data_IF_589002127497
#
_entry.id   IF_589002127497
#
_cell.length_a   1.000
_cell.length_b   1.000
_cell.length_c   1.000
_cell.angle_alpha   90.00
_cell.angle_beta   90.00
_cell.angle_gamma   90.00
#
_symmetry.space_group_name_H-M   'P 1'
#
loop_
_entity.id
_entity.type
_entity.pdbx_description
1 polymer ?
#
# COMPACT_ATOMS: atom_id res chain seq x y z
N UNK A 1 32.95 -22.92 46.74
CA UNK A 1 31.94 -22.69 45.65
C UNK A 1 31.75 -23.63 44.39
N UNK A 2 30.85 -24.75 45.06
CA UNK A 2 31.16 -25.97 43.60
C UNK A 2 30.43 -25.48 42.40
N UNK A 3 31.32 -25.64 41.07
CA UNK A 3 30.72 -25.73 39.96
C UNK A 3 29.35 -25.36 39.80
N UNK A 4 28.34 -26.43 40.47
CA UNK A 4 27.56 -26.36 39.93
C UNK A 4 26.48 -24.81 40.61
N UNK A 5 26.99 -24.35 41.40
CA UNK A 5 26.91 -23.27 41.94
C UNK A 5 26.88 -22.51 41.28
N UNK A 6 28.24 -22.03 40.59
CA UNK A 6 28.23 -21.23 39.40
C UNK A 6 27.17 -21.25 38.35
N UNK A 7 27.19 -22.80 37.78
CA UNK A 7 26.51 -22.99 36.49
C UNK A 7 24.98 -22.39 36.84
N UNK A 8 24.14 -22.66 37.89
CA UNK A 8 23.12 -22.28 38.44
C UNK A 8 22.82 -20.57 38.49
N UNK A 9 23.81 -20.07 39.00
CA UNK A 9 23.62 -18.60 39.07
C UNK A 9 23.98 -17.76 38.00
N UNK A 10 24.85 -18.46 37.21
CA UNK A 10 25.05 -17.89 35.67
C UNK A 10 23.59 -18.06 34.88
N UNK A 11 22.80 -19.15 34.89
CA UNK A 11 22.02 -19.98 34.22
C UNK A 11 20.49 -18.97 34.43
N UNK A 12 20.60 -18.74 35.58
CA UNK A 12 19.54 -18.01 36.49
C UNK A 12 19.81 -16.31 36.03
N UNK A 13 20.95 -15.53 36.24
CA UNK A 13 21.20 -14.53 35.31
C UNK A 13 21.14 -14.57 34.02
N UNK A 14 21.06 -14.90 33.55
CA UNK A 14 20.71 -14.95 31.76
C UNK A 14 19.35 -15.31 31.65
N UNK A 15 18.48 -16.12 32.57
CA UNK A 15 16.82 -15.89 32.46
C UNK A 15 16.39 -14.64 33.16
N UNK A 16 17.16 -14.07 34.02
CA UNK A 16 17.02 -12.38 34.43
C UNK A 16 16.56 -11.65 33.64
N UNK A 17 17.80 -11.40 32.89
CA UNK A 17 18.27 -10.89 31.94
C UNK A 17 17.80 -10.53 30.64
N UNK A 18 17.22 -12.12 30.40
CA UNK A 18 16.31 -12.24 29.33
C UNK A 18 14.70 -11.52 30.04
N UNK A 19 14.40 -12.12 30.91
CA UNK A 19 13.30 -11.71 31.57
C UNK A 19 12.65 -10.59 31.61
N UNK A 20 13.83 -9.48 32.28
CA UNK A 20 13.98 -8.11 32.25
C UNK A 20 13.72 -7.19 31.19
N UNK A 21 14.96 -8.00 29.53
CA UNK A 21 14.70 -7.54 28.51
C UNK A 21 13.52 -7.91 28.06
N UNK A 22 12.90 -8.84 27.87
CA UNK A 22 11.11 -9.25 27.34
C UNK A 22 10.38 -8.64 28.15
N UNK A 23 10.57 -8.06 29.12
CA UNK A 23 9.69 -7.33 30.13
C UNK A 23 9.97 -5.80 29.66
N UNK A 24 11.29 -5.09 29.15
CA UNK A 24 11.38 -4.08 28.98
C UNK A 24 11.12 -3.69 27.28
N UNK A 25 11.05 -4.93 26.46
CA UNK A 25 10.53 -4.51 25.12
C UNK A 25 8.52 -4.22 25.21
N UNK A 26 8.70 -5.40 25.72
CA UNK A 26 7.26 -5.89 26.21
C UNK A 26 5.80 -4.73 26.47
N UNK A 27 6.89 -3.74 27.39
CA UNK A 27 6.51 -2.10 27.85
C UNK A 27 6.39 -1.42 27.13
N UNK A 28 7.23 -1.01 25.77
CA UNK A 28 7.67 0.09 25.12
C UNK A 28 6.23 -0.36 24.46
N UNK A 29 5.49 1.19 24.29
CA UNK A 29 4.62 1.38 23.31
C UNK A 29 4.50 1.65 22.53
N UNK A 30 5.92 1.68 21.75
CA UNK A 30 6.24 1.70 20.19
C UNK A 30 6.16 0.07 19.76
N UNK A 31 7.08 -0.65 20.70
CA UNK A 31 6.94 -2.05 20.17
C UNK A 31 5.70 -2.88 20.55
N UNK A 32 4.75 -2.89 21.41
CA UNK A 32 3.68 -3.23 21.70
C UNK A 32 2.92 -3.01 20.17
N UNK A 33 2.52 -1.77 19.87
CA UNK A 33 2.52 -1.23 18.65
C UNK A 33 2.69 -2.55 17.60
N UNK A 34 3.72 -2.71 17.46
CA UNK A 34 4.44 -3.52 16.59
C UNK A 34 3.67 -5.11 17.05
N UNK A 35 4.31 -5.50 17.82
CA UNK A 35 3.43 -6.95 18.28
C UNK A 35 2.10 -7.27 18.41
N UNK A 36 1.20 -6.08 18.96
CA UNK A 36 -0.16 -6.05 18.80
C UNK A 36 -1.15 -6.49 18.07
N UNK A 37 -0.43 -7.28 16.40
CA UNK A 37 -1.23 -7.84 15.82
C UNK A 37 -1.37 -9.57 16.19
N UNK A 38 -0.64 -9.66 17.00
CA UNK A 38 -1.07 -11.22 17.58
C UNK A 38 -2.20 -11.93 18.10
N UNK A 39 -1.93 -10.58 19.46
CA UNK A 39 -3.11 -10.91 20.36
C UNK A 39 -4.75 -10.02 19.94
N UNK A 40 -5.23 -9.96 18.50
CA UNK A 40 -6.36 -9.12 18.26
C UNK A 40 -6.25 -7.91 18.64
N UNK A 41 -7.46 -7.18 17.83
CA UNK A 41 -7.36 -5.74 18.40
C UNK A 41 -7.88 -5.27 19.85
N UNK A 42 -7.48 -4.52 19.92
CA UNK A 42 -7.51 -3.96 21.58
C UNK A 42 -8.90 -3.76 22.13
N UNK A 43 -9.20 -3.15 21.23
CA UNK A 43 -11.38 -2.52 21.00
C UNK A 43 -11.45 -2.89 20.08
N UNK A 44 -13.29 -3.12 19.85
CA UNK A 44 -13.70 -3.56 18.85
C UNK A 44 -13.88 -3.16 17.43
N UNK A 45 -13.54 -2.99 16.59
CA UNK A 45 -13.96 -1.78 15.25
C UNK A 45 -15.52 -1.26 15.64
N UNK A 46 -15.54 0.06 15.18
CA UNK A 46 -16.30 0.73 15.32
C UNK A 46 -16.89 1.87 14.40
N UNK A 47 -18.25 1.53 13.94
CA UNK A 47 -18.51 2.67 12.94
C UNK A 47 -19.40 4.18 13.10
N UNK A 48 -18.91 5.41 12.69
CA UNK A 48 -19.47 6.24 13.08
C UNK A 48 -21.01 6.38 13.11
N UNK A 49 -21.49 5.47 11.97
CA UNK A 49 -22.68 5.15 11.10
C UNK A 49 -23.76 3.90 12.07
N UNK A 50 -23.95 3.93 13.05
CA UNK A 50 -24.89 2.92 12.97
C UNK A 50 -25.80 2.05 12.23
N UNK A 51 -26.20 2.49 11.06
CA UNK A 51 -26.96 2.20 10.01
C UNK A 51 -26.08 0.76 9.56
N UNK A 52 -25.23 0.84 9.49
CA UNK A 52 -24.08 -0.16 9.62
C UNK A 52 -23.51 -1.43 10.54
N UNK A 53 -23.25 -2.38 9.82
CA UNK A 53 -23.07 -3.66 10.63
C UNK A 53 -21.27 -4.00 10.38
N UNK A 54 -20.80 -4.45 10.87
CA UNK A 54 -19.10 -4.89 10.95
C UNK A 54 -19.21 -6.18 10.97
N UNK A 55 -18.79 -6.96 10.16
CA UNK A 55 -19.18 -8.86 10.11
C UNK A 55 -17.31 -9.03 10.02
N UNK A 56 -17.38 -10.25 10.37
CA UNK A 56 -16.03 -10.70 10.23
C UNK A 56 -16.21 -11.86 9.58
N UNK A 57 -15.24 -12.01 8.34
CA UNK A 57 -15.64 -12.77 7.73
C UNK A 57 -14.40 -14.37 7.88
N UNK A 58 -13.18 -13.80 8.30
CA UNK A 58 -11.99 -14.49 8.96
C UNK A 58 -11.46 -14.20 9.34
N UNK A 59 -11.09 -14.84 10.17
CA UNK A 59 -9.35 -14.85 11.54
C UNK A 59 -8.25 -15.23 11.44
N UNK A 60 -7.19 -15.09 12.34
CA UNK A 60 -5.67 -15.58 12.21
C UNK A 60 -5.28 -15.98 10.95
N UNK A 61 -5.16 -14.70 9.69
CA UNK A 61 -4.36 -14.52 8.57
C UNK A 61 -3.49 -13.93 9.08
N UNK A 62 -2.28 -14.62 8.69
CA UNK A 62 -1.41 -13.66 8.96
C UNK A 62 -0.73 -12.77 7.79
N UNK A 63 -0.67 -11.21 8.18
CA UNK A 63 -0.26 -10.17 7.60
C UNK A 63 -0.57 -10.21 6.00
N UNK A 64 -1.59 -9.93 6.14
CA UNK A 64 -2.70 -9.93 5.02
C UNK A 64 -2.17 -8.44 4.04
N UNK A 65 -2.05 -8.49 2.91
CA UNK A 65 -1.73 -7.02 1.97
C UNK A 65 -2.54 -6.98 0.90
N UNK A 66 -3.38 -7.67 0.30
CA UNK A 66 -4.49 -7.02 -0.65
C UNK A 66 -5.21 -8.37 -1.19
N UNK A 67 -6.96 -7.78 -1.45
CA UNK A 67 -7.69 -9.23 -1.90
C UNK A 67 -8.44 -8.56 -2.86
N UNK A 68 -8.90 -9.57 -4.11
CA UNK A 68 -10.20 -9.46 -5.03
C UNK A 68 -11.13 -10.27 -5.00
N UNK A 69 -11.76 -9.77 -5.58
CA UNK A 69 -13.28 -10.57 -5.60
C UNK A 69 -12.91 -11.27 -6.82
N UNK A 70 -13.32 -12.39 -6.93
CA UNK A 70 -13.73 -13.42 -8.39
C UNK A 70 -14.89 -13.93 -8.16
N UNK A 71 -16.01 -13.49 -8.97
CA UNK A 71 -17.39 -13.60 -8.84
C UNK A 71 -17.76 -13.38 -7.22
N UNK A 72 -18.26 -15.00 -6.56
CA UNK A 72 -18.46 -14.26 -5.22
C UNK A 72 -17.84 -14.82 -4.24
N UNK A 73 -16.37 -15.35 -5.12
CA UNK A 73 -15.54 -16.01 -3.86
C UNK A 73 -14.50 -14.65 -4.19
N UNK A 74 -13.33 -15.11 -2.92
CA UNK A 74 -12.46 -13.88 -2.62
C UNK A 74 -10.96 -14.49 -2.28
N UNK A 75 -10.03 -13.61 -3.22
CA UNK A 75 -8.84 -14.21 -3.30
C UNK A 75 -8.21 -13.54 -2.65
N UNK A 76 -7.20 -13.55 -1.54
CA UNK A 76 -6.14 -12.76 -0.62
C UNK A 76 -4.80 -13.37 -0.47
N UNK A 77 -4.02 -11.99 -0.20
CA UNK A 77 -2.63 -12.58 0.09
C UNK A 77 -2.25 -12.72 1.03
N UNK A 78 -1.08 -13.47 1.71
CA UNK A 78 -0.26 -13.91 2.39
C UNK A 78 0.93 -13.49 2.42
N UNK A 79 1.13 -11.81 2.49
CA UNK A 79 2.45 -11.35 2.31
C UNK A 79 3.85 -12.25 2.74
N UNK A 80 3.73 -12.48 3.79
CA UNK A 80 4.77 -13.11 4.33
C UNK A 80 5.30 -14.40 3.77
N UNK A 81 4.13 -15.40 3.56
CA UNK A 81 4.24 -16.84 2.73
C UNK A 81 4.22 -17.05 1.59
N UNK A 82 4.00 -15.58 0.95
CA UNK A 82 3.73 -15.53 -0.56
C UNK A 82 2.56 -16.54 -1.06
N UNK A 83 1.75 -16.71 -0.51
CA UNK A 83 0.71 -17.64 -0.67
C UNK A 83 -0.74 -16.66 -1.30
N UNK A 84 -1.10 -17.07 -2.07
CA UNK A 84 -2.75 -17.07 -2.79
C UNK A 84 -3.45 -17.28 -1.85
N UNK A 85 -4.31 -17.22 -1.24
CA UNK A 85 -5.06 -18.15 -0.22
C UNK A 85 -6.89 -17.85 -1.30
N UNK A 86 -7.48 -18.61 -0.96
CA UNK A 86 -9.26 -18.19 -1.56
C UNK A 86 -10.36 -18.72 -0.16
N UNK A 87 -11.11 -18.13 -0.73
CA UNK A 87 -12.56 -18.02 -0.10
C UNK A 87 -13.35 -18.41 -0.82
N UNK A 88 -14.40 -19.03 -0.66
CA UNK A 88 -15.06 -19.68 -1.48
C UNK A 88 -16.60 -20.15 -0.57
N UNK A 89 -17.34 -19.81 -0.54
CA UNK A 89 -18.98 -19.48 0.03
C UNK A 89 -18.42 -19.45 1.85
N UNK A 90 -17.76 -18.45 2.18
CA UNK A 90 -17.45 -18.16 3.24
C UNK A 90 -16.92 -19.36 3.90
N UNK A 91 -15.90 -19.90 3.27
CA UNK A 91 -14.65 -20.65 4.32
C UNK A 91 -13.65 -20.62 3.15
N UNK A 92 -12.48 -20.66 4.27
CA UNK A 92 -11.00 -20.80 4.00
C UNK A 92 -10.75 -22.23 2.83
N UNK A 93 -10.47 -22.11 2.00
CA UNK A 93 -10.31 -23.26 1.09
C UNK A 93 -8.75 -23.84 1.59
N UNK A 94 -8.34 -24.88 1.85
CA UNK A 94 -7.39 -25.17 2.51
C UNK A 94 -5.76 -25.18 2.16
N UNK A 95 -5.84 -25.64 0.91
CA UNK A 95 -4.94 -25.37 0.03
C UNK A 95 -4.89 -23.93 -0.82
N UNK A 96 -3.30 -23.60 -0.74
CA UNK A 96 -3.11 -22.06 -1.28
C UNK A 96 -3.64 -22.55 -3.27
N UNK A 97 -4.17 -21.39 -3.62
CA UNK A 97 -4.34 -21.60 -4.80
C UNK A 97 -3.03 -21.16 -6.32
N UNK A 98 -1.66 -20.57 -5.11
CA UNK A 98 -0.38 -19.92 -5.42
C UNK A 98 0.30 -19.81 -4.35
N UNK A 99 1.76 -20.30 -4.98
CA UNK A 99 2.77 -19.94 -3.77
C UNK A 99 4.06 -19.44 -4.41
N UNK A 100 4.05 -18.14 -4.02
CA UNK A 100 5.67 -17.66 -4.52
C UNK A 100 7.01 -17.96 -3.75
N UNK A 101 7.79 -17.65 -4.22
CA UNK A 101 8.73 -17.72 -2.88
C UNK A 101 9.71 -16.23 -3.28
N UNK A 102 8.95 -15.73 -1.73
CA UNK A 102 9.25 -14.60 -1.86
C UNK A 102 10.18 -14.05 -0.60
N UNK A 103 11.04 -12.87 -0.90
CA UNK A 103 11.66 -12.49 -0.16
C UNK A 103 11.38 -12.59 1.22
N UNK A 104 12.17 -12.49 2.21
CA UNK A 104 11.76 -13.19 3.63
C UNK A 104 13.26 -12.26 4.27
N UNK A 105 13.53 -10.93 4.63
CA UNK A 105 14.91 -10.55 5.45
C UNK A 105 14.60 -11.21 6.62
N UNK A 106 15.25 -11.34 7.54
CA UNK A 106 16.17 -11.91 9.00
C UNK A 106 15.71 -10.68 10.34
N UNK A 107 15.09 -9.96 9.72
CA UNK A 107 13.74 -9.16 11.10
C UNK A 107 12.57 -9.20 10.41
N UNK A 108 11.61 -10.06 10.44
CA UNK A 108 10.63 -9.88 10.15
C UNK A 108 9.76 -9.42 10.01
N UNK A 109 9.69 -8.09 10.87
CA UNK A 109 8.41 -7.13 11.51
C UNK A 109 8.87 -5.85 10.63
N UNK A 110 9.78 -5.53 10.02
CA UNK A 110 10.03 -4.00 8.52
C UNK A 110 9.83 -4.05 7.70
N UNK A 111 10.01 -5.49 6.73
CA UNK A 111 10.13 -5.33 5.33
C UNK A 111 9.23 -5.25 5.07
N UNK A 112 8.98 -4.31 4.05
CA UNK A 112 7.39 -4.05 2.78
C UNK A 112 7.45 -4.97 2.00
N UNK A 113 8.35 -5.93 1.74
CA UNK A 113 8.63 -7.18 0.64
C UNK A 113 7.65 -7.87 0.80
N UNK A 114 7.33 -8.74 0.01
CA UNK A 114 6.73 -9.57 -0.14
C UNK A 114 5.91 -9.63 -1.41
N UNK A 115 4.19 -10.72 -0.94
CA UNK A 115 2.82 -10.86 -1.62
C UNK A 115 2.44 -9.72 -1.42
N UNK A 116 2.13 -8.77 -2.58
CA UNK A 116 1.91 -7.00 -2.33
C UNK A 116 0.28 -6.61 -2.95
N UNK A 117 0.22 -7.47 -3.99
CA UNK A 117 -0.86 -6.69 -5.12
C UNK A 117 -1.47 -7.68 -5.32
N UNK A 118 -3.16 -7.68 -5.49
CA UNK A 118 -3.59 -8.56 -6.61
C UNK A 118 -4.87 -7.78 -6.81
N UNK A 119 -5.16 -7.87 -8.21
CA UNK A 119 -6.69 -7.50 -8.80
C UNK A 119 -7.13 -8.69 -9.87
N UNK A 120 -8.46 -8.50 -10.06
CA UNK A 120 -9.09 -9.17 -10.90
C UNK A 120 -10.12 -8.81 -12.10
N UNK A 121 -9.38 -9.19 -13.37
CA UNK A 121 -9.99 -8.64 -14.86
C UNK A 121 -10.81 -9.93 -15.29
N UNK A 122 -12.41 -9.98 -14.78
CA UNK A 122 -12.96 -11.02 -15.26
C UNK A 122 -12.17 -12.18 -14.90
N UNK A 123 -11.71 -13.16 -15.61
CA UNK A 123 -10.88 -14.12 -15.41
C UNK A 123 -9.61 -14.12 -15.21
N UNK A 124 -8.64 -12.87 -15.64
CA UNK A 124 -7.55 -12.55 -15.33
C UNK A 124 -7.12 -12.03 -14.09
N UNK A 125 -6.33 -12.33 -13.68
CA UNK A 125 -5.45 -11.99 -12.14
C UNK A 125 -4.43 -11.66 -12.24
N UNK A 126 -3.85 -10.49 -11.83
CA UNK A 126 -2.55 -9.63 -11.87
C UNK A 126 -2.70 -10.13 -10.02
N UNK A 127 -1.17 -10.04 -10.50
CA UNK A 127 -0.45 -10.09 -9.00
C UNK A 127 0.77 -9.48 -9.16
N UNK A 128 1.48 -8.72 -8.17
CA UNK A 128 2.59 -8.00 -7.74
C UNK A 128 3.16 -8.27 -6.46
N UNK A 129 4.41 -8.81 -6.82
CA UNK A 129 5.07 -9.72 -5.69
C UNK A 129 7.04 -9.35 -6.07
N UNK A 130 7.21 -9.46 -4.21
CA UNK A 130 8.78 -9.11 -4.36
C UNK A 130 9.45 -10.57 -4.27
N UNK A 131 10.46 -11.21 -4.70
CA UNK A 131 10.55 -12.64 -5.27
C UNK A 131 12.31 -12.30 -4.70
N UNK A 132 12.58 -13.66 -4.19
CA UNK A 132 13.87 -13.83 -4.24
C UNK A 132 14.28 -15.24 -5.61
N UNK A 133 15.17 -14.19 -6.04
CA UNK A 133 15.32 -15.00 -7.36
C UNK A 133 16.63 -16.18 -7.20
N UNK A 134 17.56 -15.36 -6.30
CA UNK A 134 18.74 -16.20 -6.01
C UNK A 134 19.18 -15.74 -4.31
N UNK A 135 19.23 -16.32 -3.31
CA UNK A 135 19.37 -16.19 -2.42
C UNK A 135 21.01 -15.70 -1.93
N UNK A 136 21.92 -16.67 -2.67
CA UNK A 136 23.58 -16.67 -2.49
C UNK A 136 23.71 -14.80 -2.79
N UNK A 137 23.30 -14.80 -3.78
CA UNK A 137 23.56 -13.09 -4.44
C UNK A 137 22.68 -12.23 -4.42
N UNK A 138 21.97 -12.21 -3.72
CA UNK A 138 20.81 -11.55 -2.74
C UNK A 138 19.95 -10.87 -3.93
N UNK A 139 19.84 -11.47 -5.40
CA UNK A 139 18.79 -10.87 -6.14
C UNK A 139 17.26 -10.93 -5.62
N UNK A 140 16.84 -9.63 -5.87
CA UNK A 140 15.56 -9.53 -5.29
C UNK A 140 14.91 -8.58 -6.59
N UNK A 141 13.80 -8.70 -7.10
CA UNK A 141 13.12 -8.13 -7.98
C UNK A 141 11.41 -8.36 -7.29
N UNK A 142 10.37 -6.86 -7.81
CA UNK A 142 9.36 -6.73 -7.66
C UNK A 142 8.77 -7.17 -8.94
N UNK A 143 8.23 -7.82 -9.06
CA UNK A 143 7.30 -8.48 -10.63
C UNK A 143 6.25 -8.58 -10.41
N UNK A 144 5.40 -8.01 -11.42
CA UNK A 144 4.37 -8.21 -12.45
C UNK A 144 3.48 -9.42 -12.67
N UNK A 145 2.61 -10.22 -12.49
CA UNK A 145 2.37 -11.41 -13.50
C UNK A 145 1.08 -11.14 -13.33
N UNK A 146 0.36 -11.80 -14.80
CA UNK A 146 -0.84 -12.10 -15.03
C UNK A 146 -1.05 -13.89 -15.09
N UNK A 147 -2.03 -14.55 -14.87
CA UNK A 147 -2.63 -15.60 -14.74
C UNK A 147 -3.77 -15.83 -15.10
N UNK A 148 -4.25 -16.78 -15.62
CA UNK A 148 -6.37 -17.02 -15.78
C UNK A 148 -6.48 -17.82 -14.87
N UNK A 149 -7.32 -17.27 -13.79
CA UNK A 149 -8.48 -18.02 -13.11
C UNK A 149 -9.09 -19.42 -14.00
N UNK A 150 -8.99 -20.41 -13.95
CA UNK A 150 -10.14 -21.47 -14.35
C UNK A 150 -9.89 -22.54 -13.41
N UNK A 151 -10.99 -23.49 -12.99
CA UNK A 151 -11.38 -24.35 -12.21
C UNK A 151 -10.91 -24.10 -10.95
N UNK A 152 -11.03 -23.21 -10.95
CA UNK A 152 -10.94 -22.73 -9.13
C UNK A 152 -9.12 -22.53 -8.83
N UNK A 153 -8.01 -22.52 -9.90
CA UNK A 153 -6.81 -22.24 -9.43
C UNK A 153 -6.38 -21.61 -10.51
N UNK A 154 -5.03 -20.79 -10.22
CA UNK A 154 -4.10 -19.59 -11.38
C UNK A 154 -3.12 -20.83 -11.81
N UNK A 155 -3.65 -20.24 -13.37
CA UNK A 155 -2.64 -21.18 -14.46
C UNK A 155 -2.75 -20.03 -15.61
N UNK A 156 -1.85 -20.40 -16.12
CA UNK A 156 -0.90 -19.35 -17.82
C UNK A 156 -0.26 -18.76 -16.65
N UNK A 157 0.97 -18.47 -15.78
CA UNK A 157 1.46 -17.63 -15.34
C UNK A 157 2.25 -16.76 -16.67
N UNK A 158 2.04 -15.47 -16.74
CA UNK A 158 2.87 -14.87 -17.69
C UNK A 158 3.67 -13.66 -16.73
N UNK A 159 5.06 -13.42 -16.84
CA UNK A 159 5.70 -12.26 -16.63
C UNK A 159 5.22 -11.47 -17.30
N UNK A 160 4.99 -9.76 -16.62
CA UNK A 160 4.98 -8.78 -17.41
C UNK A 160 5.85 -7.53 -17.32
N UNK A 161 6.28 -7.44 -15.79
CA UNK A 161 7.12 -6.30 -16.01
C UNK A 161 8.00 -6.98 -14.31
N UNK A 162 9.34 -6.32 -14.45
CA UNK A 162 10.12 -6.29 -13.53
C UNK A 162 10.60 -5.02 -13.13
N UNK A 163 10.39 -4.90 -11.86
CA UNK A 163 10.90 -3.34 -11.28
C UNK A 163 11.69 -4.06 -10.11
N UNK A 164 12.69 -2.82 -9.79
CA UNK A 164 13.78 -2.77 -8.42
C UNK A 164 13.30 -3.23 -7.54
N UNK A 165 13.66 -4.29 -6.72
CA UNK A 165 13.49 -5.09 -5.48
C UNK A 165 14.39 -4.81 -4.39
N UNK A 166 15.46 -4.46 -4.47
CA UNK A 166 17.20 -4.46 -3.46
C UNK A 166 16.73 -3.65 -2.49
N UNK A 167 15.35 -2.40 -2.36
CA UNK A 167 15.66 -1.53 -1.36
C UNK A 167 14.69 -2.28 -0.17
N UNK A 168 15.41 -2.02 0.79
CA UNK A 168 14.31 -2.58 2.30
C UNK A 168 12.77 -2.04 2.30
N UNK A 169 12.40 -0.83 1.84
CA UNK A 169 11.14 -0.45 1.89
C UNK A 169 10.65 0.10 0.92
N UNK A 170 9.33 0.91 0.78
CA UNK A 170 8.53 1.35 -0.22
C UNK A 170 8.91 0.87 -1.66
N UNK A 171 7.89 -0.62 -1.39
CA UNK A 171 7.67 -1.86 -2.49
C UNK A 171 6.43 -1.20 -3.10
N UNK A 172 5.32 -0.51 -2.57
CA UNK A 172 4.33 -0.28 -3.13
C UNK A 172 3.70 -1.67 -3.14
N UNK A 173 3.18 -1.79 -4.34
CA UNK A 173 2.28 -2.93 -5.00
C UNK A 173 0.88 -2.97 -5.45
N UNK A 174 -0.02 -1.53 -4.54
CA UNK A 174 -1.15 -1.57 -5.17
C UNK A 174 -1.12 -1.31 -6.68
N UNK A 175 -2.16 -2.40 -6.92
CA UNK A 175 -2.49 -2.31 -8.32
C UNK A 175 -3.95 -1.65 -8.80
N UNK A 176 -4.67 -1.27 -9.65
CA UNK A 176 -5.86 -0.69 -9.95
C UNK A 176 -6.26 -1.36 -11.81
N UNK A 177 -7.43 -1.46 -12.38
CA UNK A 177 -7.45 -1.30 -14.05
C UNK A 177 -8.76 -0.36 -14.08
N UNK A 178 -8.29 0.43 -14.68
CA UNK A 178 -9.32 1.43 -15.87
C UNK A 178 -10.68 0.62 -16.59
N UNK A 179 -11.93 1.54 -16.77
CA UNK A 179 -12.75 0.82 -17.65
C UNK A 179 -12.57 0.09 -19.20
N UNK A 180 -11.41 0.58 -19.14
CA UNK A 180 -10.61 -0.09 -20.89
C UNK A 180 -9.61 -1.32 -20.70
N UNK A 181 -9.88 -1.95 -19.62
CA UNK A 181 -8.76 -2.86 -18.83
C UNK A 181 -7.27 -2.70 -18.79
N UNK A 182 -7.21 -1.42 -19.31
CA UNK A 182 -5.88 -0.97 -18.66
C UNK A 182 -4.99 -1.16 -17.42
N UNK A 183 -3.96 -1.49 -16.72
CA UNK A 183 -3.85 -1.99 -15.67
C UNK A 183 -2.39 -0.96 -15.06
N UNK A 184 -2.55 -0.43 -14.31
CA UNK A 184 -1.62 0.97 -13.37
C UNK A 184 -1.18 -0.59 -11.89
N UNK A 185 0.17 0.10 -11.80
CA UNK A 185 0.64 -0.77 -10.70
C UNK A 185 1.41 0.80 -10.04
N UNK A 186 1.81 1.10 -8.30
CA UNK A 186 2.64 1.70 -7.85
C UNK A 186 3.50 1.12 -7.55
N UNK A 187 4.69 1.46 -7.56
CA UNK A 187 6.12 1.21 -6.72
C UNK A 187 6.23 2.46 -6.31
N UNK A 188 6.60 2.79 -4.84
CA UNK A 188 7.40 3.78 -3.82
C UNK A 188 9.25 3.93 -4.42
N UNK A 189 9.91 4.82 -3.80
CA UNK A 189 11.40 5.13 -4.20
C UNK A 189 12.22 4.39 -3.72
N UNK A 190 11.86 2.78 -3.03
CA UNK A 190 12.75 2.16 -2.70
C UNK A 190 14.06 2.87 -1.68
N UNK A 191 13.63 3.67 -1.18
CA UNK A 191 14.30 4.49 -0.67
C UNK A 191 16.34 5.09 -1.61
N UNK A 192 15.68 5.49 -2.65
CA UNK A 192 16.63 5.58 -3.80
C UNK A 192 16.57 7.34 -4.20
N UNK A 193 15.87 7.72 -3.53
CA UNK A 193 16.15 9.37 -3.83
C UNK A 193 16.88 9.93 -4.38
N UNK A 194 17.93 9.89 -4.46
CA UNK A 194 18.46 10.01 -5.17
C UNK A 194 18.94 9.28 -6.84
N UNK A 195 18.22 8.88 -6.80
CA UNK A 195 17.75 7.94 -7.97
C UNK A 195 16.91 8.13 -9.05
N UNK A 196 15.85 8.98 -8.66
CA UNK A 196 14.82 9.08 -9.51
C UNK A 196 14.71 10.02 -9.92
N UNK A 197 13.43 10.30 -11.28
CA UNK A 197 13.61 11.02 -12.25
C UNK A 197 13.40 12.05 -11.78
N UNK A 198 13.18 12.80 -10.45
CA UNK A 198 13.00 14.10 -9.94
C UNK A 198 14.22 14.81 -9.36
N UNK A 199 15.48 14.15 -9.19
CA UNK A 199 16.42 14.04 -9.19
C UNK A 199 17.83 14.64 -10.36
N UNK A 200 17.80 15.37 -10.49
CA UNK A 200 18.58 15.93 -11.90
C UNK A 200 18.14 15.83 -13.18
N UNK A 201 17.37 15.27 -13.22
CA UNK A 201 16.70 14.75 -14.72
C UNK A 201 17.24 13.94 -15.46
N UNK A 202 18.41 13.07 -14.94
CA UNK A 202 19.38 12.52 -16.04
C UNK A 202 19.12 11.03 -15.51
N UNK A 203 18.67 10.40 -14.62
CA UNK A 203 18.93 9.25 -13.87
C UNK A 203 17.19 8.69 -14.67
N UNK A 204 17.34 7.91 -15.02
CA UNK A 204 16.01 6.80 -15.36
C UNK A 204 15.80 5.76 -14.69
N UNK A 205 15.09 5.86 -13.53
CA UNK A 205 14.67 4.21 -12.56
C UNK A 205 13.40 3.94 -12.89
N UNK A 206 13.18 2.47 -12.68
CA UNK A 206 11.61 2.07 -12.51
C UNK A 206 11.23 2.06 -10.98
N UNK A 207 11.70 3.10 -10.21
CA UNK A 207 11.38 3.27 -8.50
C UNK A 207 10.67 4.49 -8.42
N UNK A 208 9.74 5.04 -7.87
CA UNK A 208 8.96 5.88 -7.36
C UNK A 208 7.83 6.68 -8.87
N UNK A 209 7.27 5.45 -9.50
CA UNK A 209 6.52 5.82 -10.01
C UNK A 209 5.05 5.06 -10.13
N UNK A 210 4.33 5.49 -11.11
CA UNK A 210 2.89 4.49 -11.76
C UNK A 210 3.26 4.45 -12.60
N UNK A 211 3.14 2.84 -12.86
CA UNK A 211 3.67 2.32 -13.90
C UNK A 211 2.05 1.85 -14.82
N UNK A 212 1.91 1.64 -15.95
CA UNK A 212 1.32 0.93 -17.25
C UNK A 212 1.77 -0.39 -16.95
N UNK A 213 1.10 -1.35 -16.68
CA UNK A 213 1.13 -2.55 -16.89
C UNK A 213 1.20 -3.72 -17.69
N UNK A 214 1.92 -4.15 -18.45
CA UNK A 214 2.42 -4.67 -19.59
C UNK A 214 2.31 -4.21 -21.04
N UNK A 215 2.58 -2.87 -21.77
CA UNK A 215 2.00 -2.44 -22.40
C UNK A 215 3.37 -2.83 -23.55
N UNK A 216 4.18 -3.09 -23.41
CA UNK A 216 5.08 -3.94 -24.38
C UNK A 216 5.24 -5.86 -23.41
N UNK A 217 5.29 -6.55 -24.31
CA UNK A 217 5.86 -7.94 -24.15
C UNK A 217 7.16 -8.20 -24.52
N UNK A 218 7.78 -7.25 -24.69
CA UNK A 218 9.20 -7.42 -25.34
C UNK A 218 10.37 -7.25 -24.06
N UNK A 219 9.86 -5.78 -23.25
CA UNK A 219 10.10 -5.26 -22.60
C UNK A 219 9.70 -4.93 -21.15
N UNK A 220 10.16 -5.80 -20.28
CA UNK A 220 9.90 -6.23 -18.65
C UNK A 220 10.47 -5.03 -17.92
N UNK A 221 11.42 -4.45 -18.27
CA UNK A 221 11.55 -3.57 -17.02
C UNK A 221 11.59 -1.73 -18.25
N UNK A 222 11.06 -1.24 -18.02
CA UNK A 222 10.72 0.04 -18.59
C UNK A 222 11.80 0.72 -18.69
N UNK A 223 12.82 1.34 -17.68
CA UNK A 223 14.16 1.75 -17.87
C UNK A 223 14.82 1.30 -18.85
N UNK A 224 14.43 0.47 -19.33
CA UNK A 224 15.56 -0.48 -20.36
C UNK A 224 14.59 -0.56 -21.65
N UNK A 225 13.68 0.58 -21.98
CA UNK A 225 13.01 0.56 -23.01
C UNK A 225 13.83 1.95 -24.11
N UNK A 226 13.45 1.56 -25.57
CA UNK A 226 13.43 2.75 -26.10
C UNK A 226 12.52 3.92 -25.91
N UNK A 227 11.56 4.20 -24.90
CA UNK A 227 10.34 4.74 -24.81
C UNK A 227 9.88 4.15 -23.26
N UNK A 228 10.71 4.84 -22.49
CA UNK A 228 10.44 4.29 -20.66
C UNK A 228 9.64 5.08 -20.15
N UNK A 229 9.09 6.35 -21.09
CA UNK A 229 8.48 7.25 -20.76
C UNK A 229 6.54 6.38 -21.24
N UNK A 230 6.74 6.20 -21.94
CA UNK A 230 5.56 5.32 -22.73
C UNK A 230 4.74 4.45 -21.56
N UNK A 231 5.82 4.17 -20.90
CA UNK A 231 5.31 3.16 -19.08
C UNK A 231 5.05 3.63 -18.00
N UNK A 232 5.37 5.00 -17.87
CA UNK A 232 5.22 5.93 -17.05
C UNK A 232 3.93 6.79 -16.86
N UNK A 233 2.98 6.40 -15.96
CA UNK A 233 1.70 7.02 -15.90
C UNK A 233 2.22 8.21 -15.18
N UNK A 234 2.91 8.07 -14.07
CA UNK A 234 2.92 9.37 -13.24
C UNK A 234 4.69 9.03 -12.68
N UNK A 235 5.44 10.10 -11.99
CA UNK A 235 6.20 9.91 -11.05
C UNK A 235 6.66 10.64 -9.88
N UNK A 236 7.63 10.35 -9.44
CA UNK A 236 7.83 11.68 -7.84
C UNK A 236 7.19 10.90 -6.78
N UNK A 237 6.95 9.36 -7.18
CA UNK A 237 5.86 8.70 -6.10
C UNK A 237 6.92 8.25 -4.87
N UNK A 238 6.64 8.47 -3.37
CA UNK A 238 7.65 8.33 -2.06
C UNK A 238 7.38 6.69 -1.86
N UNK A 239 6.05 7.10 -1.16
CA UNK A 239 5.54 5.26 -1.11
C UNK A 239 3.45 5.71 -0.88
N UNK A 240 3.54 4.88 -1.73
CA UNK A 240 1.99 4.37 -2.08
C UNK A 240 1.84 2.84 -1.72
N UNK A 241 0.67 2.91 -0.34
CA UNK A 241 -0.55 1.43 -0.69
C UNK A 241 -1.93 1.68 -0.92
N UNK A 242 -1.77 2.74 -1.92
CA UNK A 242 -3.48 2.69 -2.10
C UNK A 242 -3.66 3.80 -3.75
N UNK A 243 -4.24 2.48 -4.45
CA UNK A 243 -4.38 3.30 -6.13
C UNK A 243 -5.76 2.81 -6.57
N UNK A 244 -6.47 3.89 -6.82
CA UNK A 244 -7.64 3.66 -7.02
C UNK A 244 -8.32 4.34 -7.77
N UNK A 245 -9.52 3.84 -9.03
CA UNK A 245 -10.00 4.27 -10.05
C UNK A 245 -11.50 4.82 -9.66
N UNK A 246 -11.36 6.20 -9.50
CA UNK A 246 -13.00 6.33 -9.77
C UNK A 246 -13.99 5.60 -10.66
N UNK A 247 -14.96 4.89 -10.43
CA UNK A 247 -15.87 4.51 -11.73
C UNK A 247 -16.76 5.16 -12.46
N UNK A 248 -17.14 6.29 -12.10
CA UNK A 248 -17.55 7.14 -12.57
C UNK A 248 -16.81 8.07 -13.93
N UNK A 249 -15.59 8.67 -13.30
CA UNK A 249 -14.59 9.63 -14.17
C UNK A 249 -13.35 8.78 -14.92
N UNK A 250 -13.07 7.43 -14.27
CA UNK A 250 -12.31 6.64 -14.94
C UNK A 250 -10.80 7.75 -14.10
N UNK A 251 -10.92 8.78 -12.99
CA UNK A 251 -9.74 9.14 -12.89
C UNK A 251 -9.12 8.15 -11.48
N UNK A 252 -7.86 8.32 -11.88
CA UNK A 252 -6.57 7.48 -10.87
C UNK A 252 -6.53 8.72 -9.33
N UNK A 253 -6.81 7.69 -8.37
CA UNK A 253 -6.34 8.38 -7.10
C UNK A 253 -5.25 7.15 -6.88
N UNK A 254 -4.15 8.03 -5.37
CA UNK A 254 -3.32 7.24 -4.52
C UNK A 254 -3.70 8.07 -3.05
N UNK A 255 -2.81 6.95 -2.60
CA UNK A 255 -2.71 7.36 -1.25
C UNK A 255 -1.02 7.58 -1.19
N UNK A 256 -0.61 8.45 -0.79
CA UNK A 256 1.20 8.54 -0.65
C UNK A 256 1.64 8.72 0.94
N UNK A 257 2.46 8.44 1.39
CA UNK A 257 3.10 8.59 2.88
C UNK A 257 4.52 9.06 2.66
N UNK A 258 3.89 10.13 3.47
CA UNK A 258 5.45 11.22 3.48
C UNK A 258 6.48 10.88 4.56
N UNK A 259 7.25 11.66 5.19
CA UNK A 259 8.27 11.18 5.81
C UNK A 259 8.07 11.12 7.65
N UNK A 260 7.91 11.91 7.99
CA UNK A 260 7.34 12.71 9.35
C UNK A 260 6.03 13.79 8.96
N UNK A 261 6.02 14.11 8.13
CA UNK A 261 4.91 14.82 8.12
C UNK A 261 4.56 14.93 6.67
N UNK A 262 3.18 14.86 6.48
CA UNK A 262 2.24 15.23 4.84
C UNK A 262 2.30 13.68 4.48
N UNK A 263 1.31 13.16 5.03
CA UNK A 263 0.60 11.78 3.87
C UNK A 263 -0.36 12.35 3.23
N UNK A 264 -0.72 12.17 2.08
CA UNK A 264 -1.22 12.53 1.13
C UNK A 264 -2.66 11.65 0.48
N UNK A 265 -3.63 12.16 -0.10
CA UNK A 265 -4.76 11.95 -1.09
C UNK A 265 -4.22 12.36 -2.18
N UNK A 266 -3.76 12.01 -3.59
CA UNK A 266 -2.97 12.62 -4.44
C UNK A 266 -4.84 12.24 -6.06
N UNK A 267 -5.23 12.79 -6.40
CA UNK A 267 -5.57 13.00 -8.45
C UNK A 267 -4.78 12.72 -9.04
N UNK A 268 -4.49 12.04 -9.94
CA UNK A 268 -3.77 11.68 -10.64
C UNK A 268 -3.88 11.89 -11.51
N UNK A 269 -3.07 12.12 -12.88
CA UNK A 269 -3.66 12.07 -14.46
C UNK A 269 -1.93 11.63 -15.78
N UNK A 270 -2.18 11.30 -17.02
CA UNK A 270 -1.36 11.16 -17.62
C UNK A 270 -0.24 12.41 -17.44
N UNK A 271 1.06 11.50 -16.65
CA UNK A 271 2.20 12.28 -16.63
C UNK A 271 2.19 13.19 -15.35
N UNK A 272 1.59 12.69 -14.40
CA UNK A 272 1.27 13.10 -13.05
C UNK A 272 2.40 13.18 -12.63
N UNK A 273 3.27 14.16 -11.63
CA UNK A 273 4.57 14.18 -10.54
C UNK A 273 4.00 14.86 -9.14
N UNK A 274 4.49 13.93 -8.57
CA UNK A 274 4.09 14.09 -6.91
C UNK A 274 5.25 14.98 -6.56
N UNK A 275 6.31 15.20 -6.98
CA UNK A 275 6.82 16.26 -6.50
C UNK A 275 8.39 15.63 -5.80
N UNK A 276 8.18 13.99 -5.12
CA UNK A 276 9.21 13.53 -3.94
C UNK A 276 10.36 13.29 -5.45
N UNK A 277 11.47 13.92 -4.34
CA UNK A 277 11.86 13.62 -3.18
C UNK A 277 12.24 15.62 -2.97
N UNK A 278 11.89 16.57 -3.83
CA UNK A 278 11.69 17.56 -3.90
C UNK A 278 10.62 18.47 -2.93
N UNK A 279 9.72 17.78 -3.52
CA UNK A 279 8.28 18.38 -2.90
C UNK A 279 7.51 17.61 -1.61
N UNK A 280 6.84 17.65 -0.49
CA UNK A 280 6.15 16.76 0.21
C UNK A 280 5.19 17.49 0.76
N UNK A 281 3.72 16.74 0.87
CA UNK A 281 2.59 17.84 1.01
C UNK A 281 2.25 19.24 0.14
N UNK A 282 1.64 20.00 0.19
CA UNK A 282 0.83 21.15 -0.43
C UNK A 282 2.64 22.11 -0.64
N UNK A 283 2.50 22.60 -1.68
CA UNK A 283 4.17 23.37 -2.22
C UNK A 283 3.92 24.57 -1.98
N UNK A 284 4.86 25.44 -1.15
CA UNK A 284 5.16 26.89 -0.97
C UNK A 284 5.64 27.33 -2.43
N UNK A 285 5.16 28.65 -2.36
CA UNK A 285 5.67 28.94 -3.50
C UNK A 285 6.73 29.09 -3.69
N UNK A 286 8.02 29.05 -2.48
CA UNK A 286 9.20 28.88 -3.07
C UNK A 286 10.00 27.35 -3.89
N UNK A 287 8.83 26.79 -3.43
CA UNK A 287 9.26 25.42 -3.73
C UNK A 287 8.77 25.39 -5.28
N UNK A 288 7.72 25.60 -5.37
CA UNK A 288 7.08 26.05 -7.16
C UNK A 288 8.21 26.70 -7.40
N UNK A 289 8.47 27.96 -7.60
CA UNK A 289 9.61 28.49 -7.75
C UNK A 289 10.91 28.22 -8.90
N UNK A 290 11.34 27.08 -7.64
CA UNK A 290 12.69 26.24 -8.15
C UNK A 290 12.63 24.90 -7.82
N UNK A 291 11.07 24.19 -8.08
CA UNK A 291 10.90 23.17 -8.67
C UNK A 291 11.34 22.86 -10.28
N UNK A 292 12.35 21.79 -10.32
CA UNK A 292 12.41 21.32 -11.64
C UNK A 292 12.48 19.99 -12.04
N UNK A 293 11.17 19.20 -12.38
CA UNK A 293 10.32 17.97 -12.63
C UNK A 293 11.20 17.32 -13.62
N UNK A 294 10.85 16.25 -13.74
CA UNK A 294 11.10 15.55 -14.74
C UNK A 294 10.58 15.58 -15.99
N UNK A 295 11.26 15.50 -16.89
CA UNK A 295 10.50 15.97 -18.76
C UNK A 295 9.26 16.59 -18.68
N UNK A 296 8.37 16.16 -19.05
CA UNK A 296 6.97 16.51 -19.48
C UNK A 296 6.08 16.41 -18.47
N UNK A 297 6.55 15.78 -17.46
CA UNK A 297 5.42 15.69 -16.23
C UNK A 297 5.28 16.83 -15.16
N UNK A 298 3.83 16.69 -14.78
CA UNK A 298 3.33 18.19 -14.26
C UNK A 298 3.02 17.75 -12.89
N UNK A 299 3.43 18.78 -12.15
CA UNK A 299 3.31 18.62 -10.51
C UNK A 299 1.99 19.17 -10.23
N UNK A 300 1.59 18.20 -9.60
CA UNK A 300 0.32 18.84 -9.03
C UNK A 300 -0.12 18.67 -7.03
N UNK A 301 -0.43 19.98 -6.57
CA UNK A 301 -0.77 19.46 -4.99
C UNK A 301 -1.32 18.27 -4.92
N UNK A 302 -1.47 17.75 -3.18
CA UNK A 302 -2.60 16.89 -3.24
C UNK A 302 -4.17 17.42 -2.93
N UNK A 303 -4.40 16.58 -2.94
CA UNK A 303 -6.31 17.06 -3.19
C UNK A 303 -7.18 17.02 -1.50
N UNK A 304 -5.76 16.50 -0.72
CA UNK A 304 -5.87 16.21 0.77
C UNK A 304 -4.45 15.91 1.32
N UNK A 305 -4.10 16.45 2.69
CA UNK A 305 -3.15 16.25 3.85
C UNK A 305 -3.01 15.74 4.71
N UNK A 306 -2.39 15.19 5.51
CA UNK A 306 -2.40 14.91 7.18
C UNK A 306 -1.06 15.55 7.53
N UNK A 307 -0.98 17.06 8.12
CA UNK A 307 -0.15 17.18 8.66
C UNK A 307 1.00 16.30 9.58
N UNK A 308 0.13 15.62 10.45
CA UNK A 308 0.91 14.36 11.40
C UNK A 308 0.30 13.34 10.54
N UNK A 309 1.60 12.24 10.10
CA UNK A 309 1.21 11.28 9.43
C UNK A 309 0.27 10.14 10.12
N UNK A 310 -0.28 9.67 9.23
CA UNK A 310 -1.43 8.88 9.29
C UNK A 310 -1.27 7.41 9.12
N UNK A 311 -0.37 7.23 7.86
CA UNK A 311 0.06 6.52 7.04
C UNK A 311 -1.37 5.74 6.17
N UNK A 312 -1.87 6.56 5.39
CA UNK A 312 -2.93 6.11 4.96
C UNK A 312 -2.61 4.92 3.97
N UNK A 313 -3.20 3.76 3.54
CA UNK A 313 -3.09 2.64 2.87
C UNK A 313 -3.92 2.84 1.83
N UNK A 314 -5.51 1.08 1.86
CA UNK A 314 -6.19 1.68 0.96
C UNK A 314 -6.84 2.45 0.30
N UNK A 315 -7.38 2.78 -0.70
CA UNK A 315 -8.71 3.51 -1.20
C UNK A 315 -9.70 2.74 -1.97
N UNK A 316 -10.39 3.16 -1.66
CA UNK A 316 -11.72 3.07 -2.92
C UNK A 316 -12.92 3.74 -3.36
N UNK A 317 -13.36 3.54 -4.35
CA UNK A 317 -14.39 4.17 -4.50
C UNK A 317 -15.91 3.30 -4.58
N UNK A 318 -16.93 3.92 -4.14
CA UNK A 318 -18.36 3.02 -4.20
C UNK A 318 -19.04 3.55 -5.32
N UNK A 319 -19.64 2.61 -6.12
CA UNK A 319 -20.51 2.83 -6.65
C UNK A 319 -21.60 3.14 -6.77
N UNK A 320 -22.81 2.58 -8.13
CA UNK A 320 -24.06 3.75 -7.98
C UNK A 320 -25.18 2.66 -7.05
N UNK A 321 -24.59 1.20 -6.45
CA UNK A 321 -24.96 0.40 -6.55
C UNK A 321 -25.54 0.88 -4.30
N UNK A 322 -24.16 1.82 -3.70
CA UNK A 322 -24.78 2.15 -2.48
C UNK A 322 -24.76 3.80 -2.62
N UNK A 323 -25.77 4.36 -3.38
CA UNK A 323 -26.34 5.57 -3.40
C UNK A 323 -25.87 6.82 -2.33
N UNK A 324 -26.16 6.23 -0.87
CA UNK A 324 -25.68 7.34 0.14
C UNK A 324 -24.26 7.47 -0.03
N UNK A 325 -23.57 6.92 -0.91
CA UNK A 325 -21.94 6.60 -0.53
C UNK A 325 -21.46 7.02 -2.31
N UNK A 326 -22.15 7.58 -3.15
CA UNK A 326 -21.62 7.53 -4.24
C UNK A 326 -20.97 8.67 -4.97
N UNK A 327 -20.88 9.46 -3.78
CA UNK A 327 -19.62 10.35 -4.23
C UNK A 327 -18.91 10.80 -2.91
N UNK A 328 -18.40 9.47 -2.60
CA UNK A 328 -17.86 9.66 -1.23
C UNK A 328 -16.33 8.45 -1.71
N UNK A 329 -15.06 8.86 -1.20
CA UNK A 329 -13.92 7.74 -1.10
C UNK A 329 -13.64 7.54 -0.21
N UNK A 330 -12.94 5.98 0.33
CA UNK A 330 -12.80 5.48 1.21
C UNK A 330 -11.37 5.62 1.16
N UNK A 331 -10.92 5.74 2.47
CA UNK A 331 -9.55 5.88 2.77
C UNK A 331 -9.11 5.04 4.41
N UNK A 332 -8.46 4.03 4.16
CA UNK A 332 -8.29 3.30 5.53
C UNK A 332 -6.73 3.63 6.09
N UNK A 333 -6.12 3.55 7.15
CA UNK A 333 -4.62 3.83 7.36
C UNK A 333 -4.53 2.91 8.75
N UNK A 334 -2.86 2.78 8.87
CA UNK A 334 -2.36 1.81 9.62
C UNK A 334 -2.60 2.27 11.15
N UNK A 335 -2.73 3.09 11.66
CA UNK A 335 -3.35 3.55 12.87
C UNK A 335 -5.12 3.03 13.15
N UNK A 336 -5.77 2.67 12.23
CA UNK A 336 -6.88 1.67 12.35
C UNK A 336 -8.04 2.82 12.14
N UNK A 337 -7.79 3.69 11.34
CA UNK A 337 -8.95 4.86 11.01
C UNK A 337 -9.40 4.25 9.21
N UNK A 338 -11.03 4.25 9.42
CA UNK A 338 -11.65 4.11 7.89
C UNK A 338 -12.19 5.34 8.10
N UNK A 339 -11.18 6.32 6.78
CA UNK A 339 -11.75 7.67 6.43
C UNK A 339 -12.88 7.57 5.09
N UNK A 340 -13.86 9.02 5.26
CA UNK A 340 -14.90 9.15 4.29
C UNK A 340 -14.31 10.09 3.94
N UNK A 341 -14.21 10.66 2.24
CA UNK A 341 -14.24 12.27 2.36
C UNK A 341 -15.17 12.24 0.82
N UNK A 342 -15.96 13.44 0.41
CA UNK A 342 -16.82 13.87 0.12
C UNK A 342 -16.12 14.49 -1.08
N UNK A 343 -16.74 13.61 -2.24
CA UNK A 343 -16.17 14.45 -3.83
C UNK A 343 -16.98 15.92 -4.34
N UNK A 344 -16.39 17.05 -5.01
CA UNK A 344 -17.29 17.26 -5.46
C UNK A 344 -18.14 16.76 -6.69
N UNK A 345 -19.16 17.74 -7.19
CA UNK A 345 -19.94 17.08 -8.51
C UNK A 345 -19.00 17.03 -9.67
N UNK A 346 -17.81 17.19 -9.61
CA UNK A 346 -17.27 16.78 -11.26
C UNK A 346 -16.09 15.44 -10.53
N UNK A 347 -16.00 15.26 -9.38
CA UNK A 347 -15.49 14.01 -8.54
C UNK A 347 -14.00 14.05 -8.72
N UNK A 348 -12.92 15.51 -9.49
CA UNK A 348 -11.81 16.24 -9.20
C UNK A 348 -11.69 16.54 -8.02
N UNK A 349 -12.04 16.75 -7.02
CA UNK A 349 -12.18 17.62 -5.77
C UNK A 349 -12.68 16.70 -4.50
N UNK A 350 -11.97 16.78 -3.08
CA UNK A 350 -12.46 16.93 -2.06
C UNK A 350 -13.22 17.75 -1.76
N UNK A 351 -14.40 17.81 -1.06
CA UNK A 351 -14.91 18.93 0.10
C UNK A 351 -15.57 18.58 0.68
N UNK A 352 -15.10 19.84 1.99
CA UNK A 352 -15.21 19.87 3.42
C UNK A 352 -16.38 20.97 3.94
N UNK A 353 -17.30 20.57 4.69
CA UNK A 353 -18.16 21.29 5.27
C UNK A 353 -17.01 22.01 6.77
N UNK A 354 -16.40 21.52 6.98
CA UNK A 354 -15.40 21.88 8.24
C UNK A 354 -14.90 23.09 8.01
N UNK A 355 -14.77 24.29 8.26
CA UNK A 355 -13.85 25.54 7.79
C UNK A 355 -12.03 25.13 7.83
N UNK A 356 -11.70 24.12 8.99
CA UNK A 356 -10.60 23.79 9.38
C UNK A 356 -10.17 22.98 8.05
N UNK A 357 -10.83 22.18 7.80
CA UNK A 357 -10.62 21.50 6.25
C UNK A 357 -10.69 21.83 4.94
N UNK A 358 -10.89 23.13 5.18
CA UNK A 358 -10.88 23.85 3.87
C UNK A 358 -9.82 24.15 2.86
N UNK A 359 -8.37 23.97 3.83
CA UNK A 359 -7.19 24.33 3.38
C UNK A 359 -6.76 23.20 2.60
N UNK A 360 -7.60 21.93 2.77
CA UNK A 360 -7.14 21.06 2.17
C UNK A 360 -5.82 19.82 3.01
N UNK A 361 -5.99 20.75 4.42
CA UNK A 361 -4.79 20.24 5.51
C UNK A 361 -5.54 19.59 6.63
N UNK A 362 -5.14 18.19 6.99
CA UNK A 362 -5.57 18.15 8.60
C UNK A 362 -4.54 18.50 9.31
N UNK A 363 -4.52 19.80 10.33
CA UNK A 363 -3.41 20.58 10.78
C UNK A 363 -3.62 19.25 12.37
N UNK A 364 -2.44 19.78 12.85
CA UNK A 364 -2.65 19.18 14.60
C UNK A 364 -3.51 19.24 15.55
N UNK A 365 -3.97 20.60 15.02
CA UNK A 365 -5.21 20.82 16.41
C UNK A 365 -6.71 20.74 15.70
N UNK A 366 -6.25 20.49 14.54
CA UNK A 366 -7.79 20.20 13.86
C UNK A 366 -8.96 19.09 14.15
N UNK A 367 -9.83 19.32 14.15
CA UNK A 367 -11.12 18.18 13.70
C UNK A 367 -11.18 17.30 13.00
N UNK A 368 -10.90 15.79 13.00
CA UNK A 368 -11.05 14.74 11.88
C UNK A 368 -12.53 14.58 11.66
N UNK A 369 -13.16 14.74 12.99
CA UNK A 369 -14.80 14.47 13.57
C UNK A 369 -15.28 14.48 11.70
N UNK A 370 -15.50 15.22 10.70
CA UNK A 370 -16.23 14.91 9.42
C UNK A 370 -15.56 13.66 8.37
N UNK A 371 -14.41 13.84 8.97
CA UNK A 371 -14.12 12.37 7.74
C UNK A 371 -13.78 10.95 8.32
N UNK A 372 -13.79 10.58 9.95
CA UNK A 372 -13.80 9.40 10.47
C UNK A 372 -15.36 9.01 10.26
N UNK A 373 -15.39 8.14 9.25
CA UNK A 373 -16.10 6.89 9.38
C UNK A 373 -16.15 5.35 10.05
N UNK A 374 -15.20 4.94 10.49
CA UNK A 374 -14.84 4.26 11.76
C UNK A 374 -13.29 4.50 12.37
N UNK A 375 -13.16 3.76 13.44
CA UNK A 375 -12.12 3.64 14.16
C UNK A 375 -11.63 2.02 14.75
N UNK A 376 -10.58 1.99 14.94
CA UNK A 376 -10.07 0.30 15.89
C UNK A 376 -10.31 -0.83 14.58
N UNK A 377 -10.01 -0.90 13.71
CA UNK A 377 -9.73 -1.64 12.77
C UNK A 377 -8.61 -2.16 12.42
N UNK A 378 -7.14 -1.86 13.48
CA UNK A 378 -5.76 -2.17 13.09
C UNK A 378 -5.57 -1.32 11.74
N UNK A 379 -4.28 -2.01 11.42
CA UNK A 379 -3.97 -1.68 10.50
C UNK A 379 -4.96 -1.99 8.97
N UNK A 380 -5.12 -1.19 8.28
CA UNK A 380 -6.01 -1.29 6.93
C UNK A 380 -5.27 -1.25 5.64
N UNK A 381 -4.91 -2.61 5.35
CA UNK A 381 -4.09 -2.89 4.67
C UNK A 381 -4.70 -2.71 2.68
N UNK A 382 -5.65 -2.98 2.95
CA UNK A 382 -6.73 -3.08 1.73
C UNK A 382 -8.46 -2.27 1.53
N UNK A 383 -8.73 -2.23 0.92
CA UNK A 383 -10.30 -1.31 0.48
C UNK A 383 -11.03 -2.07 -0.53
N UNK A 384 -11.89 -3.34 -1.13
CA UNK A 384 -12.51 -3.40 -1.75
C UNK A 384 -14.32 -3.69 -1.75
N UNK A 385 -14.56 -2.77 -3.12
CA UNK A 385 -15.77 -3.02 -2.99
C UNK A 385 -16.15 -3.31 -4.43
#
# INVERSE_FOLDING_TARGET
MTMKKIIAIIIAGILLSSLVFFLFIYNDPEFRYFIGTSTGLKDKPVLTDNNFIIEEVLVGIQASTALTFIGNDILFLEKETGKIRHIQNNMLIHDPVWDFDVKMEGCECFTESGLLGIISIGSEIYVYVTEELDSENSVVENRIYRFTWENNKLQNQLLLNILPGDGNMHHGGAMVADSNKNVYAVIGDQTLETQLQNFNNELISDAGIILRVGIDDKVKSPSKSDSPNDHYYGVGIRNSFGLAIDPFTNNLWITENGTHEYDEINLTFPKYNSGWAKIQGPATDEQLQNFVGYSDYEYSDPEFSWEETSAPTGISFVDNKWKKFSNSVFVGDCSGNLYKFQLNDSRDKLVFDNPELQDLVLNADDSNAEIIFGKNFGCITDIEY
#
